data_IF_580961654023
#
_entry.id   IF_580961654023
#
_cell.length_a   1.000
_cell.length_b   1.000
_cell.length_c   1.000
_cell.angle_alpha   90.00
_cell.angle_beta   90.00
_cell.angle_gamma   90.00
#
_symmetry.space_group_name_H-M   'P 1'
#
loop_
_entity.id
_entity.type
_entity.pdbx_description
1 polymer ?
#
# COMPACT_ATOMS: atom_id res chain seq x y z
N UNK A 1 2.26 -2.61 -15.72
CA UNK A 1 1.83 -2.59 -14.56
C UNK A 1 1.85 -1.91 -13.61
N UNK A 2 0.83 -1.06 -14.19
CA UNK A 2 1.07 0.33 -13.00
C UNK A 2 -1.19 0.43 -13.14
N UNK A 3 -1.73 0.20 -11.86
CA UNK A 3 -3.42 0.41 -11.66
C UNK A 3 -3.31 1.73 -11.03
N UNK A 4 -2.50 2.21 -10.80
CA UNK A 4 -2.73 3.56 -10.33
C UNK A 4 -1.27 4.71 -10.86
N UNK A 5 -1.27 5.04 -12.21
CA UNK A 5 -0.11 5.86 -12.37
C UNK A 5 -0.67 7.46 -11.83
N UNK A 6 -1.16 7.78 -10.90
CA UNK A 6 -1.47 9.20 -10.66
C UNK A 6 -1.68 9.53 -9.16
N UNK A 7 -1.39 8.77 -8.14
CA UNK A 7 -1.21 8.36 -6.70
C UNK A 7 0.12 8.21 -6.41
N UNK A 8 0.90 9.07 -6.27
CA UNK A 8 2.02 9.17 -5.13
C UNK A 8 1.59 8.63 -3.74
N UNK A 9 2.60 7.35 -3.71
CA UNK A 9 2.75 7.25 -2.00
C UNK A 9 3.00 8.19 -1.02
N UNK A 10 3.23 9.64 -1.24
CA UNK A 10 3.29 10.90 -0.54
C UNK A 10 1.65 11.22 -0.32
N UNK A 11 0.85 11.04 -1.15
CA UNK A 11 -0.33 11.40 -1.05
C UNK A 11 -1.48 10.60 -0.57
N UNK A 12 -0.64 9.12 0.15
CA UNK A 12 -1.75 8.16 0.48
C UNK A 12 -1.39 7.78 2.26
N UNK A 13 -2.41 8.13 2.83
CA UNK A 13 -2.31 7.59 4.24
C UNK A 13 -2.62 6.24 4.45
N UNK A 14 -2.42 5.87 5.87
CA UNK A 14 -2.26 4.58 6.22
C UNK A 14 -3.74 3.83 5.99
N UNK A 15 -5.10 4.57 6.53
CA UNK A 15 -5.92 4.22 6.18
C UNK A 15 -6.35 3.75 4.75
N UNK A 16 -6.07 4.82 3.64
CA UNK A 16 -6.14 4.47 2.44
C UNK A 16 -5.36 3.54 1.71
N UNK A 17 -3.72 3.70 2.06
CA UNK A 17 -3.51 2.07 1.94
C UNK A 17 -3.53 0.80 2.28
N UNK A 18 -4.08 0.52 3.51
CA UNK A 18 -5.10 -0.68 3.40
C UNK A 18 -6.45 -0.84 2.78
N UNK A 19 -6.95 0.37 2.54
CA UNK A 19 -8.02 -0.10 0.89
C UNK A 19 -7.11 -0.50 -0.05
N UNK A 20 -6.49 -0.12 -0.34
CA UNK A 20 -5.50 -0.31 -1.55
C UNK A 20 -5.00 -1.92 -1.67
N UNK A 21 -4.20 -2.11 -0.56
CA UNK A 21 -3.92 -3.39 -0.45
C UNK A 21 -4.40 -4.42 -0.47
N UNK A 22 -5.78 -4.53 0.22
CA UNK A 22 -7.20 -5.21 0.39
C UNK A 22 -7.42 -5.38 -0.83
N UNK A 23 -7.58 -4.44 -2.10
CA UNK A 23 -7.89 -4.30 -3.31
C UNK A 23 -7.06 -5.19 -4.20
N UNK A 24 -5.96 -5.47 -3.60
CA UNK A 24 -5.12 -6.09 -5.05
C UNK A 24 -5.25 -7.82 -5.43
N UNK A 25 -5.35 -7.85 -6.45
CA UNK A 25 -5.75 -9.15 -7.20
C UNK A 25 -4.53 -10.20 -6.91
N UNK A 26 -4.82 -11.06 -5.91
CA UNK A 26 -4.02 -11.84 -5.52
C UNK A 26 -3.61 -11.88 -4.14
N UNK A 27 -4.60 -10.70 -3.27
CA UNK A 27 -3.90 -10.76 -1.87
C UNK A 27 -4.91 -11.70 -1.08
N UNK A 28 -4.18 -12.41 -0.76
CA UNK A 28 -4.43 -14.11 0.03
C UNK A 28 -4.39 -13.31 1.85
N UNK A 29 -3.75 -12.82 2.45
CA UNK A 29 -3.75 -12.56 3.87
C UNK A 29 -4.46 -11.96 4.92
N UNK A 30 -4.77 -12.12 6.26
CA UNK A 30 -5.63 -11.59 6.98
C UNK A 30 -5.77 -10.32 7.10
N UNK A 31 -6.64 -9.98 6.54
CA UNK A 31 -7.31 -8.47 6.40
C UNK A 31 -7.09 -7.60 7.87
N UNK A 32 -6.99 -8.49 9.24
CA UNK A 32 -7.35 -8.10 10.50
C UNK A 32 -5.36 -7.91 11.34
N UNK A 33 -5.20 -8.59 10.25
CA UNK A 33 -3.31 -8.52 10.80
C UNK A 33 -2.57 -7.48 10.49
N UNK A 34 -2.85 -6.95 10.25
CA UNK A 34 -1.98 -5.80 9.75
C UNK A 34 -1.33 -4.66 10.90
N UNK A 35 -0.42 -3.92 10.90
CA UNK A 35 -0.05 -3.14 11.79
C UNK A 35 0.81 -1.88 11.29
N UNK A 36 0.49 -1.05 11.79
CA UNK A 36 0.97 0.44 11.34
C UNK A 36 2.76 0.13 10.98
N UNK A 37 2.99 -0.48 11.38
CA UNK A 37 4.73 -0.86 11.07
C UNK A 37 4.89 -1.30 9.70
N UNK A 38 4.03 -2.62 9.38
CA UNK A 38 4.19 -3.36 8.09
C UNK A 38 3.46 -2.47 7.26
N UNK A 39 2.58 -1.57 7.46
CA UNK A 39 1.83 -0.61 6.52
C UNK A 39 3.14 0.61 6.09
N UNK A 40 3.72 1.00 6.64
CA UNK A 40 4.79 1.66 6.93
C UNK A 40 5.92 1.27 5.55
N UNK A 41 6.61 0.14 6.15
CA UNK A 41 7.29 -0.40 5.28
C UNK A 41 6.76 -0.80 3.84
N UNK A 42 5.30 -1.14 3.53
CA UNK A 42 5.36 -1.56 2.07
C UNK A 42 4.94 0.39 1.90
N UNK A 43 4.60 1.24 2.26
CA UNK A 43 4.56 2.83 1.95
C UNK A 43 5.97 3.00 1.64
N UNK A 44 7.24 2.96 2.31
CA UNK A 44 8.70 3.22 2.10
C UNK A 44 9.11 2.77 0.65
N UNK A 45 8.96 0.55 0.89
CA UNK A 45 9.37 0.30 -0.52
C UNK A 45 8.02 1.07 -1.70
N UNK A 46 7.68 1.35 -1.72
CA UNK A 46 6.53 2.21 -2.60
C UNK A 46 7.30 3.72 -2.96
N UNK A 47 7.63 3.98 -2.06
CA UNK A 47 8.31 5.46 -2.71
C UNK A 47 9.51 4.80 -3.27
N UNK A 48 10.72 4.19 -2.55
CA UNK A 48 12.19 3.56 -3.33
C UNK A 48 11.61 3.24 -4.67
N UNK A 49 10.60 2.88 -5.26
CA UNK A 49 10.29 2.12 -6.39
C UNK A 49 9.47 3.39 -7.31
N UNK A 50 8.79 4.18 -6.88
CA UNK A 50 8.34 5.60 -7.47
C UNK A 50 9.56 6.79 -7.71
N UNK A 51 10.70 6.91 -7.32
CA UNK A 51 11.84 7.58 -7.04
C UNK A 51 12.76 7.31 -8.67
#
# INVERSE_FOLDING_TARGET
>A
MEQYPHKSPIDVGLAELVELVLALPGFDDDPEMYTERILLDIQNVWYEESD
#
